data_IF_126362860622
#
_entry.id   IF_126362860622
#
_cell.length_a   1.000
_cell.length_b   1.000
_cell.length_c   1.000
_cell.angle_alpha   90.00
_cell.angle_beta   90.00
_cell.angle_gamma   90.00
#
_symmetry.space_group_name_H-M   'P 1'
#
loop_
_entity.id
_entity.type
_entity.pdbx_description
1 polymer ?
#
# COMPACT_ATOMS: atom_id res chain seq x y z
N UNK A 1 -3.15 -10.68 -7.43
CA UNK A 1 -4.05 -10.53 -6.25
C UNK A 1 -4.35 -8.93 -6.43
N UNK A 2 -2.51 -8.30 -6.86
CA UNK A 2 -2.20 -7.17 -6.71
C UNK A 2 -3.17 -5.67 -7.29
N UNK A 3 -4.06 -5.84 -8.61
CA UNK A 3 -4.99 -5.31 -9.19
C UNK A 3 -6.52 -5.18 -7.93
N UNK A 4 -6.82 -5.91 -7.69
CA UNK A 4 -7.98 -5.69 -6.25
C UNK A 4 -7.42 -4.70 -5.36
N UNK A 5 -5.94 -5.32 -4.52
CA UNK A 5 -6.30 -4.13 -3.83
C UNK A 5 -5.68 -3.00 -4.19
N UNK A 6 -5.27 -2.72 -5.24
CA UNK A 6 -4.73 -1.21 -5.77
C UNK A 6 -6.47 -0.62 -6.13
N UNK A 7 -7.45 -1.32 -6.11
CA UNK A 7 -8.68 -1.05 -6.44
C UNK A 7 -9.19 -0.65 -4.73
N UNK A 8 -8.87 -1.13 -4.04
CA UNK A 8 -9.76 -1.12 -2.65
C UNK A 8 -8.81 0.06 -2.27
N UNK A 9 -7.31 0.39 -2.52
CA UNK A 9 -6.86 1.18 -2.17
C UNK A 9 -6.86 2.31 -2.26
N UNK A 10 -7.23 2.65 -3.58
CA UNK A 10 -7.90 3.86 -4.42
C UNK A 10 -9.48 4.43 -3.64
N UNK A 11 -9.88 3.46 -3.61
CA UNK A 11 -11.21 3.71 -3.21
C UNK A 11 -11.13 3.84 -1.80
N UNK A 12 -10.79 3.56 -0.85
CA UNK A 12 -9.88 3.94 0.23
C UNK A 12 -9.80 5.01 0.77
N UNK A 13 -8.90 5.81 -0.15
CA UNK A 13 -7.64 6.72 -0.37
C UNK A 13 -7.95 8.09 0.20
N UNK A 14 -9.43 7.87 0.43
CA UNK A 14 -9.97 9.48 1.29
C UNK A 14 -9.62 9.43 2.84
N UNK A 15 -9.90 8.43 3.24
CA UNK A 15 -9.55 8.32 5.05
C UNK A 15 -7.80 7.85 4.87
N UNK A 16 -7.17 8.19 5.81
CA UNK A 16 -5.67 7.76 6.13
C UNK A 16 -6.18 6.63 7.09
N UNK A 17 -7.15 6.52 7.72
CA UNK A 17 -6.78 5.03 9.00
C UNK A 17 -7.60 4.04 7.80
N UNK A 18 -8.73 4.33 7.10
CA UNK A 18 -8.58 2.99 6.20
C UNK A 18 -8.02 2.42 5.60
N UNK A 19 -7.45 3.67 4.71
CA UNK A 19 -5.91 3.54 3.78
C UNK A 19 -4.83 2.67 4.34
N UNK A 20 -4.56 3.13 6.01
CA UNK A 20 -3.52 1.95 6.36
C UNK A 20 -3.66 0.92 6.69
N UNK A 21 -5.09 0.75 6.95
CA UNK A 21 -5.83 -0.82 7.13
C UNK A 21 -5.89 -1.46 5.80
N UNK A 22 -6.21 -0.96 4.98
CA UNK A 22 -6.23 -1.64 3.50
C UNK A 22 -5.01 -2.63 3.15
N UNK A 23 -4.25 -1.63 3.52
CA UNK A 23 -2.71 -1.38 2.75
C UNK A 23 -1.74 -2.94 3.48
N UNK A 24 -2.47 -2.41 4.85
CA UNK A 24 -1.67 -3.67 5.79
C UNK A 24 -1.96 -5.56 4.98
N UNK A 25 -3.50 -5.33 4.61
CA UNK A 25 -4.11 -6.31 4.54
C UNK A 25 -3.51 -6.87 3.13
N UNK A 26 -3.46 -5.74 2.06
CA UNK A 26 -2.34 -5.90 1.14
C UNK A 26 -1.23 -6.84 0.80
N UNK A 27 -0.34 -5.96 2.02
CA UNK A 27 0.65 -6.34 2.16
C UNK A 27 0.68 -7.66 2.70
N UNK A 28 -0.16 -8.21 3.51
CA UNK A 28 0.37 -10.11 4.15
C UNK A 28 -0.54 -10.60 3.36
N UNK A 29 -1.20 -10.53 2.51
CA UNK A 29 -2.03 -11.30 1.44
C UNK A 29 -1.61 -11.24 -0.05
N UNK A 30 -0.47 -10.49 -0.17
CA UNK A 30 0.40 -10.76 -1.82
C UNK A 30 1.80 -11.64 -1.65
N UNK A 31 2.18 -11.87 -2.42
CA UNK A 31 3.23 -12.45 -2.71
C UNK A 31 4.86 -11.57 -3.05
N UNK A 32 5.91 -11.74 -2.44
CA UNK A 32 6.94 -10.55 -2.08
C UNK A 32 7.04 -9.65 -3.67
N UNK A 33 6.80 -10.32 -4.59
CA UNK A 33 6.83 -9.64 -6.19
C UNK A 33 6.19 -8.77 -6.37
N UNK A 34 4.93 -9.31 -5.67
CA UNK A 34 3.55 -8.49 -5.88
C UNK A 34 3.35 -7.08 -4.99
N UNK A 35 4.41 -7.63 -3.90
CA UNK A 35 4.47 -6.44 -2.65
C UNK A 35 5.14 -5.15 -3.03
N UNK A 36 6.38 -5.76 -3.98
CA UNK A 36 7.17 -4.70 -4.32
C UNK A 36 6.28 -3.70 -5.45
N UNK A 37 5.78 -4.32 -6.43
CA UNK A 37 5.33 -3.85 -7.44
C UNK A 37 3.70 -2.62 -6.82
N UNK A 38 3.27 -3.18 -5.46
CA UNK A 38 2.41 -2.19 -4.52
C UNK A 38 3.12 -1.18 -3.95
N UNK A 39 4.34 -1.71 -3.50
CA UNK A 39 5.00 -0.45 -2.66
C UNK A 39 5.09 0.83 -4.00
N UNK A 40 5.67 0.85 -4.78
CA UNK A 40 6.32 1.64 -6.36
C UNK A 40 4.83 2.21 -6.41
N UNK A 41 3.94 1.48 -6.89
CA UNK A 41 2.71 2.07 -7.51
C UNK A 41 2.50 3.23 -5.91
N UNK A 42 2.01 2.57 -4.47
CA UNK A 42 2.18 3.42 -3.55
C UNK A 42 2.71 4.76 -3.29
N UNK A 43 3.86 4.33 -3.61
CA UNK A 43 4.74 5.95 -3.09
C UNK A 43 4.50 6.71 -4.56
N UNK A 44 4.57 5.87 -5.97
CA UNK A 44 4.24 6.47 -6.79
C UNK A 44 2.73 7.79 -7.09
N UNK A 45 1.70 7.46 -6.30
CA UNK A 45 0.15 7.91 -5.85
C UNK A 45 -0.30 8.42 -5.11
N UNK A 46 0.62 8.04 -3.68
CA UNK A 46 -0.02 8.83 -2.38
C UNK A 46 1.30 9.16 -1.65
N UNK A 47 2.65 9.20 -2.35
CA UNK A 47 3.43 9.92 -1.35
C UNK A 47 3.42 10.96 -0.41
N UNK A 48 3.15 11.78 -1.42
CA UNK A 48 2.43 13.37 -0.85
C UNK A 48 1.69 13.27 0.12
N UNK A 49 0.71 12.47 0.12
CA UNK A 49 -0.11 12.44 1.03
C UNK A 49 -0.15 11.48 2.39
N UNK A 50 0.58 10.14 2.35
CA UNK A 50 0.53 9.17 3.16
C UNK A 50 1.69 8.96 3.32
N UNK A 51 3.29 9.48 2.61
CA UNK A 51 4.34 8.99 2.66
C UNK A 51 5.05 8.55 4.32
N UNK A 52 4.36 8.69 5.44
CA UNK A 52 4.52 8.63 6.80
C UNK A 52 3.95 7.20 7.33
N UNK A 53 2.95 6.66 6.67
CA UNK A 53 1.88 5.35 6.76
C UNK A 53 2.37 4.36 5.70
N UNK A 54 3.11 4.88 4.19
CA UNK A 54 4.02 4.50 3.62
C UNK A 54 4.63 3.46 3.96
N UNK A 55 5.95 4.50 4.77
CA UNK A 55 7.34 4.92 5.23
C UNK A 55 7.41 3.70 6.29
N UNK A 56 6.02 3.37 7.18
CA UNK A 56 5.84 2.50 8.35
C UNK A 56 5.31 1.22 7.66
N UNK A 57 4.40 1.19 6.81
CA UNK A 57 3.74 0.13 6.34
C UNK A 57 4.81 -1.08 5.50
N UNK A 58 5.91 -0.07 4.63
CA UNK A 58 6.49 -1.13 4.19
C UNK A 58 8.34 -1.29 5.13
N UNK A 59 8.52 -0.99 5.92
CA UNK A 59 9.96 -0.93 7.04
C UNK A 59 10.21 -2.30 6.76
N UNK A 60 9.71 -3.20 6.45
CA UNK A 60 9.72 -4.75 6.57
C UNK A 60 10.52 -5.27 4.98
N UNK A 61 10.41 -4.45 3.72
CA UNK A 61 10.11 -5.05 2.59
C UNK A 61 10.80 -3.78 1.45
N UNK A 62 11.86 -3.52 2.25
CA UNK A 62 13.27 -2.91 1.38
C UNK A 62 13.94 -4.67 1.23
N UNK A 63 14.04 -4.33 -0.51
CA UNK A 63 15.15 -5.04 -1.14
C UNK A 63 16.58 -5.02 -0.21
#
# INVERSE_FOLDING_TARGET
MLEYFKTILSKVSFSRELFERELRKAIASLVPKEVEQLRDWCYTKYRDLYGEVLNRCFVGFAA
#
